data_IF_715886267626
#
_entry.id   IF_715886267626
#
_cell.length_a   1.000
_cell.length_b   1.000
_cell.length_c   1.000
_cell.angle_alpha   90.00
_cell.angle_beta   90.00
_cell.angle_gamma   90.00
#
_symmetry.space_group_name_H-M   'P 1'
#
loop_
_entity.id
_entity.type
_entity.pdbx_description
1 polymer ?
#
# COMPACT_ATOMS: atom_id res chain seq x y z
N UNK A 1 -13.41 46.93 13.08
CA UNK A 1 -12.53 45.95 12.98
C UNK A 1 -11.89 45.28 11.46
N UNK A 2 -11.11 45.86 10.51
CA UNK A 2 -10.88 45.51 9.48
C UNK A 2 -10.35 44.14 9.26
N UNK A 3 -11.22 43.36 8.72
CA UNK A 3 -10.62 41.59 8.12
C UNK A 3 -9.44 41.92 7.24
N UNK A 4 -8.16 42.51 7.26
CA UNK A 4 -7.45 42.73 5.81
C UNK A 4 -7.22 40.96 5.48
N UNK A 5 -8.02 40.40 4.05
CA UNK A 5 -7.38 39.22 3.15
C UNK A 5 -6.44 39.63 3.12
N UNK A 6 -5.59 38.61 3.62
CA UNK A 6 -3.71 38.29 3.41
C UNK A 6 -4.13 37.77 1.73
N UNK A 7 -2.78 38.62 1.01
CA UNK A 7 -2.50 38.22 -0.26
C UNK A 7 -2.68 36.67 -0.09
N UNK A 8 -3.29 35.90 -1.27
CA UNK A 8 -3.10 34.19 -1.75
C UNK A 8 -1.38 34.43 -1.89
N UNK A 9 -0.64 33.39 -0.89
CA UNK A 9 1.00 33.48 -1.70
C UNK A 9 0.86 32.24 -2.87
N UNK A 10 1.67 32.60 -3.84
CA UNK A 10 1.69 31.86 -4.97
C UNK A 10 2.07 30.02 -4.52
N UNK A 11 1.05 29.55 -5.14
CA UNK A 11 1.41 28.08 -4.48
C UNK A 11 2.77 27.35 -4.70
N UNK A 12 3.48 27.45 -4.06
CA UNK A 12 4.67 26.71 -4.00
C UNK A 12 4.35 24.99 -3.79
N UNK A 13 4.61 24.67 -5.07
CA UNK A 13 4.04 22.91 -5.31
C UNK A 13 4.55 22.05 -4.05
N UNK A 14 3.78 21.55 -3.27
CA UNK A 14 4.33 20.78 -2.28
C UNK A 14 5.31 19.13 -2.66
N UNK A 15 6.54 19.87 -2.57
CA UNK A 15 7.36 18.39 -2.49
C UNK A 15 6.61 17.35 -2.11
N UNK A 16 6.72 16.12 -2.81
CA UNK A 16 6.01 14.79 -2.30
C UNK A 16 7.18 14.08 -0.92
N UNK A 17 6.80 13.81 -0.25
CA UNK A 17 7.96 13.29 1.17
C UNK A 17 9.20 11.99 0.60
N UNK A 18 9.99 11.91 0.88
CA UNK A 18 10.85 10.98 0.50
C UNK A 18 10.35 9.79 0.45
N UNK A 19 10.33 9.20 -0.62
CA UNK A 19 10.29 7.71 -0.75
C UNK A 19 10.55 6.25 0.54
N UNK A 20 9.78 5.35 0.93
CA UNK A 20 10.51 4.11 2.47
C UNK A 20 11.59 4.16 1.70
N UNK A 21 12.57 4.05 2.05
CA UNK A 21 13.69 3.47 1.80
C UNK A 21 13.49 2.01 1.53
N UNK A 22 13.34 1.22 0.29
CA UNK A 22 13.03 0.25 -0.25
C UNK A 22 13.54 -0.88 0.88
N UNK A 23 14.68 -0.82 1.19
CA UNK A 23 15.06 -1.91 2.52
C UNK A 23 14.24 -2.20 3.53
N UNK A 24 13.05 -1.00 4.07
CA UNK A 24 12.86 -0.98 5.09
C UNK A 24 11.27 -1.77 4.47
N UNK A 25 10.81 -1.46 3.13
CA UNK A 25 9.66 -2.48 2.92
C UNK A 25 9.75 -4.04 2.82
N UNK A 26 10.97 -4.40 2.01
CA UNK A 26 11.52 -5.79 1.35
C UNK A 26 11.56 -6.50 2.88
N UNK A 27 12.40 -5.61 4.04
CA UNK A 27 12.14 -6.39 5.38
C UNK A 27 11.06 -6.74 6.28
N UNK A 28 9.55 -5.58 5.86
CA UNK A 28 8.57 -5.92 6.06
C UNK A 28 7.92 -6.61 5.73
N UNK A 29 7.92 -7.05 4.04
CA UNK A 29 7.17 -8.00 3.30
C UNK A 29 8.19 -9.40 3.54
N UNK A 30 9.17 -9.77 3.84
CA UNK A 30 9.99 -10.76 3.21
C UNK A 30 9.98 -11.95 4.03
N UNK A 31 8.91 -12.09 5.32
CA UNK A 31 8.16 -13.39 5.26
C UNK A 31 6.65 -13.50 4.58
N UNK A 32 6.09 -12.67 4.16
CA UNK A 32 5.24 -12.97 3.14
C UNK A 32 5.05 -13.33 1.97
N UNK A 33 6.30 -12.43 1.67
CA UNK A 33 7.02 -12.91 0.20
C UNK A 33 7.76 -14.60 0.13
N UNK A 34 8.43 -14.96 0.93
CA UNK A 34 9.29 -15.90 1.18
C UNK A 34 7.87 -17.47 0.93
N UNK A 35 7.38 -17.19 2.03
CA UNK A 35 5.84 -18.24 1.93
C UNK A 35 4.99 -18.14 0.78
N UNK A 36 4.85 -16.94 0.11
CA UNK A 36 4.02 -16.84 -1.25
C UNK A 36 4.76 -17.55 -2.59
N UNK A 37 6.23 -17.25 -2.24
CA UNK A 37 7.38 -17.95 -3.53
C UNK A 37 7.56 -19.38 -3.02
N UNK A 38 7.79 -20.35 -1.87
CA UNK A 38 7.07 -21.33 -1.99
C UNK A 38 6.04 -22.46 -2.14
N UNK A 39 4.73 -21.36 -2.06
CA UNK A 39 3.61 -21.84 -2.62
C UNK A 39 3.55 -21.94 -3.67
N UNK A 40 3.93 -20.96 -4.43
CA UNK A 40 3.99 -21.12 -6.10
C UNK A 40 4.88 -22.09 -6.56
N UNK A 41 6.12 -22.17 -6.28
CA UNK A 41 6.89 -23.22 -6.76
C UNK A 41 6.71 -24.38 -6.19
N UNK A 42 5.90 -24.70 -5.71
CA UNK A 42 5.49 -26.06 -5.08
C UNK A 42 3.84 -26.09 -6.26
N UNK A 43 3.60 -25.57 -6.54
CA UNK A 43 2.24 -25.12 -7.55
C UNK A 43 2.71 -25.51 -8.88
N UNK A 44 3.89 -24.86 -9.00
CA UNK A 44 4.14 -25.04 -10.87
C UNK A 44 5.48 -26.32 -10.82
N UNK A 45 6.04 -26.44 -9.20
CA UNK A 45 6.45 -28.03 -9.48
C UNK A 45 5.93 -29.04 -10.17
N UNK A 46 4.66 -29.39 -9.68
CA UNK A 46 3.85 -30.72 -9.78
C UNK A 46 4.04 -31.30 -11.13
N UNK A 47 4.20 -32.84 -11.63
CA UNK A 47 4.26 -33.14 -12.38
C UNK A 47 2.83 -33.17 -13.57
N UNK A 48 3.17 -33.31 -14.96
CA UNK A 48 2.64 -32.36 -16.05
C UNK A 48 1.15 -32.75 -15.76
N UNK A 49 0.59 -31.68 -15.17
CA UNK A 49 -0.58 -31.17 -15.22
C UNK A 49 -0.51 -29.85 -16.42
N UNK A 50 -1.64 -29.65 -17.31
CA UNK A 50 -1.84 -28.74 -18.73
C UNK A 50 -1.76 -27.17 -17.67
N UNK A 51 -1.56 -26.30 -18.39
CA UNK A 51 -1.69 -24.82 -18.22
C UNK A 51 -2.71 -24.95 -17.23
N UNK A 52 -4.48 -25.18 -17.47
CA UNK A 52 -5.42 -25.20 -16.74
C UNK A 52 -5.28 -25.58 -15.18
N UNK A 53 -4.91 -26.20 -15.18
CA UNK A 53 -4.40 -27.12 -13.82
C UNK A 53 -3.59 -26.58 -13.25
N UNK A 54 -2.37 -26.54 -13.70
CA UNK A 54 -1.36 -25.41 -12.60
C UNK A 54 -1.98 -23.41 -12.64
N UNK A 55 -2.80 -23.10 -13.17
CA UNK A 55 -3.11 -22.09 -13.12
C UNK A 55 -4.33 -22.28 -11.93
N UNK A 56 -5.25 -22.92 -11.60
CA UNK A 56 -6.17 -23.61 -11.15
C UNK A 56 -5.46 -23.59 -9.85
N UNK A 57 -4.46 -24.07 -9.48
CA UNK A 57 -3.51 -24.27 -7.99
C UNK A 57 -2.64 -23.10 -7.69
N UNK A 58 -2.61 -22.18 -8.59
CA UNK A 58 -1.88 -21.24 -8.53
C UNK A 58 -3.00 -19.73 -7.90
N UNK A 59 -4.55 -20.27 -7.93
CA UNK A 59 -5.23 -19.65 -7.68
C UNK A 59 -5.79 -19.75 -6.37
N UNK A 60 -5.68 -20.98 -5.71
CA UNK A 60 -5.84 -21.68 -4.49
C UNK A 60 -4.75 -20.44 -3.58
N UNK A 61 -3.64 -20.85 -4.24
CA UNK A 61 -2.46 -20.18 -4.10
C UNK A 61 -2.31 -18.37 -3.56
N UNK A 62 -2.77 -17.76 -4.60
CA UNK A 62 -3.09 -16.39 -4.61
C UNK A 62 -4.51 -16.07 -3.57
N UNK A 63 -5.39 -16.67 -3.07
CA UNK A 63 -6.26 -16.59 -2.25
C UNK A 63 -5.82 -17.21 -1.23
N UNK A 64 -5.08 -18.29 -0.69
CA UNK A 64 -4.83 -18.10 0.44
C UNK A 64 -3.78 -17.69 1.35
N UNK A 65 -3.06 -16.41 -0.10
CA UNK A 65 -2.05 -15.41 0.24
C UNK A 65 -3.28 -13.84 0.25
N UNK A 66 -4.00 -14.02 0.81
CA UNK A 66 -5.03 -12.90 0.80
C UNK A 66 -5.13 -11.88 -0.42
N UNK A 67 -4.74 -12.43 -1.33
CA UNK A 67 -5.30 -11.62 -3.23
C UNK A 67 -6.50 -11.55 -3.43
N UNK A 68 -6.93 -12.11 -2.73
CA UNK A 68 -8.54 -12.16 -2.89
C UNK A 68 -8.99 -12.53 -4.19
N UNK A 69 -10.23 -13.62 -4.50
CA UNK A 69 -10.59 -14.48 -5.44
C UNK A 69 -10.94 -13.33 -6.70
N UNK A 70 -11.46 -12.21 -6.56
CA UNK A 70 -11.66 -11.39 -8.04
C UNK A 70 -10.38 -11.15 -8.89
N UNK A 71 -9.57 -10.96 -7.96
CA UNK A 71 -8.41 -10.32 -8.44
C UNK A 71 -7.47 -11.65 -8.64
N UNK A 72 -7.22 -13.06 -8.02
CA UNK A 72 -6.49 -13.71 -8.69
C UNK A 72 -7.04 -14.31 -10.21
N UNK A 73 -8.25 -14.73 -9.83
CA UNK A 73 -8.95 -15.01 -11.42
C UNK A 73 -8.48 -13.94 -12.65
N UNK A 74 -8.74 -12.07 -12.31
CA UNK A 74 -8.51 -11.67 -13.26
C UNK A 74 -6.79 -11.20 -13.62
N UNK A 75 -5.94 -11.61 -12.75
CA UNK A 75 -4.43 -11.69 -12.41
C UNK A 75 -4.31 -13.31 -13.76
N UNK A 76 -4.73 -14.30 -13.11
CA UNK A 76 -4.74 -15.31 -14.00
C UNK A 76 -5.01 -15.67 -15.34
N UNK A 77 -6.40 -14.88 -15.75
CA UNK A 77 -6.71 -14.92 -16.80
C UNK A 77 -5.47 -13.87 -18.07
N UNK A 78 -5.00 -12.67 -17.58
CA UNK A 78 -4.07 -12.30 -18.23
C UNK A 78 -2.92 -13.21 -17.93
N UNK A 79 -2.74 -13.91 -17.25
CA UNK A 79 -1.09 -14.52 -17.36
C UNK A 79 -1.40 -16.02 -18.40
N UNK A 80 -3.26 -16.61 -18.35
CA UNK A 80 -3.46 -17.80 -19.68
C UNK A 80 -2.90 -16.93 -20.64
N UNK A 81 -3.80 -15.50 -21.42
CA UNK A 81 -3.68 -15.01 -21.95
C UNK A 81 -2.25 -14.67 -22.78
N UNK A 82 -1.25 -14.78 -21.99
CA UNK A 82 0.25 -13.91 -22.52
C UNK A 82 0.95 -15.28 -22.46
N UNK A 83 0.51 -16.64 -21.91
CA UNK A 83 1.26 -17.82 -22.05
C UNK A 83 1.16 -18.91 -22.86
N UNK A 84 1.58 -19.49 -23.57
CA UNK A 84 1.02 -20.37 -24.71
C UNK A 84 0.40 -21.88 -23.77
N UNK A 85 -0.53 -22.45 -24.54
CA UNK A 85 -1.38 -23.96 -23.89
C UNK A 85 -0.02 -25.06 -23.12
N UNK A 86 1.70 -24.46 -23.64
CA UNK A 86 2.58 -25.62 -23.68
C UNK A 86 3.69 -24.81 -22.57
N UNK A 87 3.42 -23.66 -21.89
CA UNK A 87 3.94 -22.86 -21.38
C UNK A 87 5.12 -23.61 -20.84
N UNK A 88 6.15 -23.57 -19.79
CA UNK A 88 7.04 -24.06 -18.90
C UNK A 88 6.29 -23.55 -17.66
N UNK A 89 7.20 -24.08 -16.48
CA UNK A 89 6.80 -23.69 -15.14
C UNK A 89 7.75 -22.20 -14.89
N UNK A 90 8.92 -21.97 -15.90
CA UNK A 90 9.73 -20.66 -15.84
C UNK A 90 9.06 -19.40 -16.42
N UNK A 91 8.00 -19.83 -17.74
CA UNK A 91 7.20 -18.84 -18.59
C UNK A 91 6.13 -18.59 -17.79
N UNK A 92 5.55 -18.90 -16.77
CA UNK A 92 3.82 -18.94 -16.40
C UNK A 92 4.79 -18.27 -14.96
N UNK A 93 5.81 -18.58 -14.17
CA UNK A 93 5.97 -17.64 -13.01
C UNK A 93 6.82 -16.25 -13.81
N UNK A 94 7.18 -16.09 -14.74
CA UNK A 94 7.76 -14.86 -15.35
C UNK A 94 6.42 -14.01 -15.67
N UNK A 95 5.81 -14.28 -15.92
CA UNK A 95 3.77 -14.20 -16.95
C UNK A 95 3.30 -13.86 -15.37
N UNK A 96 3.13 -14.09 -14.47
CA UNK A 96 2.60 -14.20 -13.07
C UNK A 96 3.03 -12.74 -12.35
N UNK A 97 4.90 -12.79 -11.93
CA UNK A 97 5.41 -11.82 -11.58
C UNK A 97 4.95 -10.06 -12.46
N UNK A 98 5.01 -10.65 -13.73
CA UNK A 98 4.66 -9.48 -15.33
C UNK A 98 3.32 -8.66 -14.33
N UNK A 99 2.37 -9.75 -14.44
CA UNK A 99 0.97 -9.11 -14.28
C UNK A 99 0.94 -8.84 -12.76
N UNK A 100 1.23 -9.18 -11.76
CA UNK A 100 1.39 -8.61 -10.60
C UNK A 100 1.78 -7.39 -10.21
N UNK A 101 3.22 -6.53 -10.77
CA UNK A 101 3.70 -5.70 -11.03
C UNK A 101 2.91 -4.66 -11.70
N UNK A 102 2.09 -4.80 -12.90
CA UNK A 102 1.06 -4.15 -13.59
C UNK A 102 -0.01 -4.34 -13.02
N UNK A 103 -0.74 -4.92 -11.76
CA UNK A 103 -1.80 -4.36 -11.19
C UNK A 103 -1.21 -3.53 -10.35
N UNK A 104 0.06 -3.35 -9.70
CA UNK A 104 -0.07 -2.57 -9.08
C UNK A 104 0.79 -0.94 -9.32
N UNK A 105 0.82 -0.74 -10.95
CA UNK A 105 1.35 0.51 -11.64
C UNK A 105 -0.42 1.31 -11.35
N UNK A 106 -0.45 2.01 -10.65
CA UNK A 106 -0.81 2.89 -10.43
C UNK A 106 -0.31 4.32 -10.28
N UNK A 107 -0.70 5.13 -10.92
CA UNK A 107 -0.36 6.63 -10.69
C UNK A 107 -0.23 7.41 -10.05
N UNK A 108 0.36 7.91 -8.98
CA UNK A 108 0.43 8.24 -7.84
C UNK A 108 -0.78 9.63 -7.93
N UNK A 109 -0.96 9.57 -6.63
CA UNK A 109 -2.61 10.77 -6.73
C UNK A 109 -1.73 12.01 -6.88
N UNK A 110 -2.97 13.16 -7.22
CA UNK A 110 -2.48 14.22 -7.70
C UNK A 110 -1.87 15.10 -5.83
N UNK A 111 -0.74 15.87 -6.56
CA UNK A 111 -0.65 16.43 -4.98
C UNK A 111 -1.29 17.97 -4.32
N UNK A 112 -1.88 17.68 -2.99
CA UNK A 112 -2.15 18.81 -2.30
C UNK A 112 -2.57 20.10 -2.98
N UNK A 113 -3.24 20.45 -3.49
CA UNK A 113 -3.29 21.95 -3.72
C UNK A 113 -3.58 23.06 -2.72
N UNK A 114 -4.27 22.62 -2.03
CA UNK A 114 -5.05 23.67 -0.67
C UNK A 114 -3.77 23.90 0.66
N UNK A 115 -3.91 25.07 0.82
CA UNK A 115 -3.70 25.53 2.46
C UNK A 115 -4.56 26.16 3.60
N UNK A 116 -4.64 25.08 4.62
CA UNK A 116 -3.66 23.98 4.95
C UNK A 116 -4.27 22.85 4.10
N UNK A 117 -3.01 22.45 3.69
CA UNK A 117 -3.80 20.59 3.26
C UNK A 117 -4.34 19.69 4.72
N UNK A 118 -6.02 19.26 4.24
CA UNK A 118 -6.44 18.50 5.74
C UNK A 118 -6.55 17.13 5.15
N UNK A 119 -6.15 15.98 6.31
CA UNK A 119 -5.99 14.70 6.10
C UNK A 119 -7.32 14.61 7.06
N UNK A 120 -8.28 13.64 6.93
CA UNK A 120 -9.12 13.05 7.93
C UNK A 120 -8.86 11.35 8.06
N UNK A 121 -8.27 11.10 9.05
CA UNK A 121 -7.69 9.49 9.18
C UNK A 121 -8.96 9.04 9.74
N UNK A 122 -9.70 7.73 9.45
CA UNK A 122 -10.69 6.93 9.67
C UNK A 122 -10.75 5.51 9.70
N UNK A 123 -11.22 4.99 10.15
CA UNK A 123 -11.23 3.67 10.45
C UNK A 123 -11.59 2.89 12.14
N UNK A 124 -11.85 1.16 12.20
CA UNK A 124 -12.53 0.76 13.11
C UNK A 124 -10.97 0.89 14.34
N UNK A 125 -11.25 0.52 15.61
CA UNK A 125 -10.13 0.05 16.68
C UNK A 125 -9.14 -0.68 16.15
N UNK A 126 -8.04 0.18 17.49
CA UNK A 126 -7.01 -1.03 16.44
C UNK A 126 -6.52 -1.04 15.78
N UNK A 127 -7.03 -0.53 14.47
CA UNK A 127 -6.03 -0.73 13.26
C UNK A 127 -5.07 -0.14 13.59
N UNK A 128 -4.70 1.04 14.06
CA UNK A 128 -3.22 2.48 14.24
C UNK A 128 -3.51 3.21 13.59
N UNK A 129 -5.07 4.04 13.92
CA UNK A 129 -5.00 5.22 13.22
C UNK A 129 -4.34 6.51 14.29
N UNK A 130 -4.50 6.66 15.44
CA UNK A 130 -3.46 7.42 16.17
C UNK A 130 -2.44 7.70 15.86
N UNK A 131 -1.38 6.35 15.78
CA UNK A 131 0.21 6.09 15.82
C UNK A 131 0.07 6.63 13.99
N UNK A 132 -0.59 6.12 13.13
CA UNK A 132 -0.24 6.84 12.26
C UNK A 132 -0.34 8.16 11.67
N UNK A 133 -1.70 8.99 12.38
CA UNK A 133 -1.59 10.16 12.41
C UNK A 133 -0.24 10.89 12.95
N UNK A 134 0.56 10.16 14.17
CA UNK A 134 1.79 10.96 14.84
C UNK A 134 2.76 10.37 14.13
N UNK A 135 3.15 9.14 13.09
CA UNK A 135 4.11 8.69 11.73
C UNK A 135 4.02 9.69 10.61
N UNK A 136 2.26 10.39 10.29
CA UNK A 136 2.70 11.47 9.14
C UNK A 136 3.22 12.76 9.58
N UNK A 137 2.76 12.82 11.03
CA UNK A 137 3.16 14.47 11.42
C UNK A 137 4.43 14.27 11.30
N UNK A 138 5.40 13.35 12.24
CA UNK A 138 6.55 13.27 11.83
C UNK A 138 7.57 13.56 10.32
N UNK A 139 6.87 12.69 9.64
CA UNK A 139 7.19 12.78 8.15
C UNK A 139 6.67 14.32 8.13
N UNK A 140 5.87 15.02 7.95
CA UNK A 140 5.82 15.91 7.47
C UNK A 140 6.60 17.04 8.10
N UNK A 141 7.12 16.87 9.89
CA UNK A 141 7.95 17.66 9.78
C UNK A 141 9.49 17.55 10.32
N UNK A 142 10.00 16.12 9.64
CA UNK A 142 10.82 15.94 9.23
C UNK A 142 11.71 16.71 8.01
N UNK A 143 10.33 16.79 7.06
CA UNK A 143 10.41 17.79 5.62
C UNK A 143 10.24 19.28 5.65
N UNK A 144 10.00 19.48 6.69
CA UNK A 144 10.21 21.18 7.26
C UNK A 144 8.73 21.74 7.11
N UNK A 145 7.36 20.91 7.34
CA UNK A 145 6.24 21.34 7.31
C UNK A 145 5.95 21.44 8.41
N UNK A 146 4.90 22.34 8.66
CA UNK A 146 4.12 22.33 9.83
C UNK A 146 2.73 21.34 9.74
N UNK A 147 2.67 21.33 10.77
CA UNK A 147 1.44 19.99 11.24
C UNK A 147 0.53 20.73 12.55
N UNK A 148 -0.55 20.79 12.39
CA UNK A 148 -1.93 21.15 13.44
C UNK A 148 -2.47 19.54 13.95
N UNK A 149 -2.43 18.87 14.84
CA UNK A 149 -2.82 18.20 15.30
C UNK A 149 -4.05 18.02 15.64
N UNK A 150 -5.26 17.40 15.36
CA UNK A 150 -6.65 17.88 15.91
C UNK A 150 -7.22 16.13 16.17
N UNK A 151 -7.92 16.32 17.99
CA UNK A 151 -8.08 15.25 18.94
C UNK A 151 -9.58 15.28 18.35
N UNK A 152 -10.34 14.99 17.31
CA UNK A 152 -11.42 14.75 17.30
C UNK A 152 -12.04 13.19 17.45
N UNK A 153 -11.03 12.19 17.60
CA UNK A 153 -11.65 10.82 18.37
C UNK A 153 -12.10 10.80 19.77
N UNK A 154 -13.19 11.72 20.22
CA UNK A 154 -13.51 11.80 21.58
C UNK A 154 -14.21 10.59 22.17
N UNK A 155 -14.61 9.78 21.37
CA UNK A 155 -15.00 8.58 21.91
C UNK A 155 -14.36 7.45 23.13
N UNK A 156 -12.71 7.31 22.04
CA UNK A 156 -11.88 6.87 23.22
C UNK A 156 -11.32 7.34 24.09
N UNK A 157 -11.54 7.78 25.07
CA UNK A 157 -10.45 7.86 26.17
C UNK A 157 -9.20 8.67 25.77
N UNK A 158 -8.24 7.48 26.15
CA UNK A 158 -7.12 7.55 25.90
C UNK A 158 -6.64 7.76 24.57
N UNK A 159 -7.65 8.39 23.48
CA UNK A 159 -6.78 8.61 22.03
C UNK A 159 -6.76 10.10 21.86
N UNK A 160 -6.91 10.78 23.03
CA UNK A 160 -6.84 12.69 22.97
C UNK A 160 -4.86 12.38 23.69
N UNK A 161 -5.04 11.47 24.60
CA UNK A 161 -3.81 11.41 25.56
C UNK A 161 -2.30 10.78 24.44
N UNK A 162 -2.88 9.86 23.88
CA UNK A 162 -2.03 9.40 22.98
C UNK A 162 -1.69 10.36 21.68
N UNK A 163 -2.18 11.17 21.25
CA UNK A 163 -2.41 11.89 20.61
C UNK A 163 -1.64 13.14 20.96
N UNK A 164 -1.46 13.30 21.84
CA UNK A 164 -0.93 14.85 22.92
C UNK A 164 0.23 14.32 22.75
N UNK A 165 0.76 12.99 23.44
CA UNK A 165 2.55 12.48 22.93
C UNK A 165 2.88 12.05 21.76
N UNK A 166 1.99 12.27 20.80
CA UNK A 166 2.70 12.14 19.31
C UNK A 166 3.15 13.56 18.78
N UNK A 167 2.29 14.81 19.36
CA UNK A 167 2.15 15.67 19.25
C UNK A 167 3.67 16.48 20.02
N UNK A 168 4.14 16.06 21.31
CA UNK A 168 5.50 16.40 21.73
C UNK A 168 6.60 15.76 21.60
N UNK A 169 6.35 14.73 20.36
CA UNK A 169 7.37 14.43 19.64
C UNK A 169 7.81 14.80 18.86
N UNK A 170 7.13 14.85 17.90
CA UNK A 170 7.02 15.70 16.30
C UNK A 170 7.03 17.30 16.20
#
# INVERSE_FOLDING_TARGET
MVLRRRRASTPRVVAAAAPVPADRLRRGVAAAGRRLMEQVEAALGRAPAGLDAVLSELEEVLIAADVGMRTAAVLLDRVRQRVGRSADPAEVRRALREEMVATLDAPPPPAPTARPWVVLVTGVNGVGKTTTIGKLAARHAEAGRRALLVAADTFRAAAIEQLAVWAERT
#
